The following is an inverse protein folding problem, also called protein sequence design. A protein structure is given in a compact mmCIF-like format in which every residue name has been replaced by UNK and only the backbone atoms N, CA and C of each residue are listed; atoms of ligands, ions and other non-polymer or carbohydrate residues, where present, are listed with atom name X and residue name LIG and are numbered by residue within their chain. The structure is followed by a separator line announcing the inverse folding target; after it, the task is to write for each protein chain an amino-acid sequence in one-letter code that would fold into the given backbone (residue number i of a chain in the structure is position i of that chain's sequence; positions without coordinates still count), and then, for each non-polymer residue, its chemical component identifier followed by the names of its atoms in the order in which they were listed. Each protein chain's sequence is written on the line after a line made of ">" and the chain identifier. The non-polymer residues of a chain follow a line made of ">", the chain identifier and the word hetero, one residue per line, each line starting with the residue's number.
data_IF_298522425824
#
_entry.id   IF_298522425824
#
_cell.length_a   1.000
_cell.length_b   1.000
_cell.length_c   1.000
_cell.angle_alpha   90.00
_cell.angle_beta   90.00
_cell.angle_gamma   90.00
#
_symmetry.space_group_name_H-M   'P 1'
#
loop_
_entity.id
_entity.type
_entity.pdbx_description
1 polymer ?
#
# COMPACT_ATOMS: atom_id res chain seq x y z
N UNK A 1 -17.21 12.87 -16.04
CA UNK A 1 -17.41 11.37 -16.48
C UNK A 1 -15.90 10.45 -16.43
N UNK A 2 -15.99 9.25 -15.82
CA UNK A 2 -14.44 8.77 -15.80
C UNK A 2 -14.91 7.15 -16.62
N UNK A 3 -14.00 7.35 -17.09
CA UNK A 3 -14.33 5.72 -18.24
C UNK A 3 -12.90 5.16 -17.52
N UNK A 4 -13.25 3.93 -17.19
CA UNK A 4 -12.07 2.61 -16.88
C UNK A 4 -11.34 2.28 -18.01
N UNK A 5 -10.22 2.14 -19.01
CA UNK A 5 -9.90 1.30 -19.73
C UNK A 5 -8.46 0.77 -19.58
N UNK A 6 -7.67 0.08 -20.16
CA UNK A 6 -6.38 -0.65 -20.36
C UNK A 6 -5.69 -0.29 -21.47
N UNK A 7 -4.44 -0.51 -21.57
CA UNK A 7 -3.31 -0.11 -22.75
C UNK A 7 -3.84 -1.41 -23.66
N UNK A 8 -3.68 -1.58 -24.92
CA UNK A 8 -3.73 -2.29 -25.69
C UNK A 8 -2.94 -1.73 -26.87
N UNK A 9 -1.37 -2.55 -27.21
CA UNK A 9 -0.77 -1.93 -28.29
C UNK A 9 -0.61 -0.56 -28.77
N UNK A 10 -0.98 0.39 -27.68
CA UNK A 10 -0.36 1.60 -27.48
C UNK A 10 -2.12 2.04 -27.42
N UNK A 11 -2.96 2.26 -27.55
CA UNK A 11 -4.16 2.13 -27.85
C UNK A 11 -5.06 2.03 -26.67
N UNK A 12 -6.23 3.07 -25.99
CA UNK A 12 -6.69 2.83 -24.67
C UNK A 12 -7.55 2.26 -25.22
N UNK A 13 -8.11 1.20 -25.11
CA UNK A 13 -9.60 0.66 -24.82
C UNK A 13 -10.42 0.51 -23.36
N UNK A 14 -11.69 0.99 -23.72
CA UNK A 14 -12.12 0.85 -22.51
C UNK A 14 -12.92 -0.84 -21.67
N UNK A 15 -12.74 -0.65 -20.71
CA UNK A 15 -13.13 -2.10 -19.94
C UNK A 15 -14.61 -1.63 -20.00
N UNK A 16 -15.60 -1.13 -20.31
CA UNK A 16 -17.14 -1.33 -20.33
C UNK A 16 -17.32 -0.25 -21.60
N UNK A 17 -18.15 -0.80 -22.88
CA UNK A 17 -18.82 -0.15 -23.59
C UNK A 17 -19.30 0.95 -23.07
N UNK A 18 -18.83 2.43 -23.64
CA UNK A 18 -19.44 3.64 -23.34
C UNK A 18 -19.72 4.41 -25.01
N UNK A 19 -20.99 5.42 -25.27
CA UNK A 19 -20.68 6.01 -26.88
C UNK A 19 -20.71 7.53 -25.86
N UNK A 20 -19.36 7.65 -26.94
CA UNK A 20 -18.92 9.12 -26.82
C UNK A 20 -19.21 10.04 -28.31
N UNK A 21 -19.39 11.20 -27.66
CA UNK A 21 -19.66 12.54 -29.05
C UNK A 21 -18.19 11.93 -30.13
N UNK A 22 -18.81 11.98 -31.26
CA UNK A 22 -17.50 12.14 -32.70
C UNK A 22 -16.68 13.43 -32.29
N UNK A 23 -15.40 13.39 -32.49
CA UNK A 23 -14.52 14.00 -32.26
C UNK A 23 -14.50 15.13 -31.01
N UNK A 24 -14.78 14.31 -29.61
CA UNK A 24 -14.46 15.22 -28.51
C UNK A 24 -12.80 15.29 -28.52
N UNK A 25 -12.67 16.13 -27.61
CA UNK A 25 -11.28 16.02 -26.93
C UNK A 25 -11.51 15.15 -25.49
N UNK A 26 -10.25 14.60 -25.25
CA UNK A 26 -10.19 13.54 -24.57
C UNK A 26 -9.07 13.48 -23.28
N UNK A 27 -8.85 13.45 -22.26
CA UNK A 27 -7.69 13.38 -21.33
C UNK A 27 -7.78 11.75 -20.48
N UNK A 28 -6.24 11.39 -21.25
CA UNK A 28 -6.26 9.98 -20.21
C UNK A 28 -5.06 10.21 -18.91
N UNK A 29 -5.51 9.35 -18.05
CA UNK A 29 -4.58 9.67 -16.68
C UNK A 29 -4.99 8.63 -16.64
N UNK A 30 -3.38 7.90 -16.33
CA UNK A 30 -2.94 6.47 -15.69
C UNK A 30 -3.09 6.20 -14.47
N UNK A 31 -4.42 5.83 -14.82
CA UNK A 31 -4.40 5.23 -13.34
C UNK A 31 -3.67 4.44 -12.06
N UNK A 32 -2.70 4.75 -12.07
CA UNK A 32 -1.54 4.63 -10.85
C UNK A 32 -2.55 2.77 -10.10
N UNK A 33 -1.80 1.70 -10.16
CA UNK A 33 -2.33 0.65 -9.16
C UNK A 33 -2.25 1.42 -7.84
N UNK A 34 -3.69 1.35 -6.84
CA UNK A 34 -3.87 1.56 -5.83
C UNK A 34 -2.18 1.12 -5.25
N UNK A 35 -1.51 2.01 -4.56
CA UNK A 35 -0.54 2.02 -4.20
C UNK A 35 -0.27 0.58 -3.15
N UNK A 36 0.47 -0.77 -3.49
CA UNK A 36 0.29 -2.25 -2.95
C UNK A 36 0.50 -1.82 -1.84
N UNK A 37 -0.68 -1.73 -0.94
CA UNK A 37 -0.40 -2.37 0.01
C UNK A 37 -0.67 -3.67 1.03
N UNK A 38 0.15 -4.52 -0.23
CA UNK A 38 0.67 -5.44 0.56
C UNK A 38 0.88 -5.09 1.69
N UNK A 39 -0.04 -5.13 3.19
CA UNK A 39 -0.97 -4.53 4.03
C UNK A 39 0.14 -4.25 4.77
N UNK A 40 -0.08 -2.87 5.17
CA UNK A 40 0.68 -2.52 6.59
C UNK A 40 0.98 -3.77 7.85
N UNK A 41 -0.22 -4.68 7.66
CA UNK A 41 -0.78 -5.73 8.24
C UNK A 41 0.91 -6.63 7.92
N UNK A 42 0.65 -7.26 6.41
CA UNK A 42 1.97 -7.90 5.60
C UNK A 42 3.28 -7.40 6.35
N UNK A 43 3.49 -6.26 5.97
CA UNK A 43 4.70 -5.23 6.37
C UNK A 43 5.20 -5.85 7.69
N UNK A 44 4.33 -5.56 8.24
CA UNK A 44 4.35 -5.41 9.56
C UNK A 44 4.66 -7.02 10.43
N UNK A 45 3.96 -8.12 9.78
CA UNK A 45 3.90 -9.45 10.15
C UNK A 45 5.90 -10.02 9.87
N UNK A 46 6.70 -9.27 9.11
CA UNK A 46 7.73 -10.27 8.50
C UNK A 46 8.57 -9.38 9.76
N UNK A 47 8.39 -9.12 10.70
CA UNK A 47 9.04 -8.27 11.97
C UNK A 47 8.37 -9.20 13.20
N UNK A 48 7.56 -10.42 13.22
CA UNK A 48 6.56 -10.63 13.95
C UNK A 48 7.63 -12.16 14.80
N UNK A 49 8.38 -12.47 15.59
CA UNK A 49 8.88 -13.14 16.01
C UNK A 49 10.98 -13.19 15.50
N UNK A 50 10.94 -12.24 15.26
CA UNK A 50 12.28 -12.18 14.31
C UNK A 50 13.22 -12.27 15.53
N UNK A 51 12.58 -11.32 16.85
CA UNK A 51 13.65 -11.05 17.93
C UNK A 51 13.10 -12.31 18.89
N UNK A 52 14.23 -13.26 19.42
CA UNK A 52 14.09 -14.42 19.80
C UNK A 52 14.74 -14.33 21.37
N UNK A 53 15.69 -13.91 21.70
CA UNK A 53 16.34 -13.37 22.54
C UNK A 53 15.95 -12.04 23.98
N UNK A 54 14.79 -11.88 23.63
CA UNK A 54 14.35 -10.16 24.82
C UNK A 54 14.06 -10.86 25.84
N UNK A 55 13.78 -9.69 26.49
CA UNK A 55 13.43 -10.27 28.61
C UNK A 55 12.08 -10.19 28.56
N UNK A 56 11.10 -11.22 28.76
CA UNK A 56 9.76 -10.85 28.61
C UNK A 56 8.96 -10.03 28.90
N UNK A 57 9.32 -8.91 29.91
CA UNK A 57 9.24 -7.84 30.36
C UNK A 57 9.51 -6.52 29.14
N UNK A 58 10.44 -6.78 28.23
CA UNK A 58 10.57 -5.00 27.38
C UNK A 58 9.76 -4.34 26.91
N UNK A 59 8.43 -4.79 26.58
CA UNK A 59 7.18 -4.27 26.27
C UNK A 59 7.51 -2.99 27.32
N UNK A 60 6.63 -3.47 29.15
CA UNK A 60 6.70 -3.01 29.92
C UNK A 60 7.77 -1.93 30.48
N UNK A 61 8.94 -2.47 29.94
CA UNK A 61 10.04 -1.88 30.47
C UNK A 61 11.14 -1.47 29.59
N UNK A 62 10.92 -1.01 27.95
CA UNK A 62 11.38 -1.01 27.30
C UNK A 62 12.40 0.36 27.90
N UNK A 63 12.14 1.24 28.27
CA UNK A 63 13.22 2.30 28.41
C UNK A 63 14.26 1.98 29.64
N UNK A 64 13.99 0.65 30.16
CA UNK A 64 15.21 0.00 30.99
C UNK A 64 16.22 -0.38 30.11
N UNK A 65 15.79 -0.91 29.52
CA UNK A 65 16.29 -2.03 28.75
C UNK A 65 17.05 -0.96 27.37
N UNK A 66 16.89 0.10 26.73
CA UNK A 66 17.06 0.62 26.25
C UNK A 66 18.00 2.18 26.50
N UNK A 67 17.79 2.24 27.59
CA UNK A 67 17.81 3.68 28.36
C UNK A 67 18.70 3.75 29.21
N UNK A 68 18.43 2.63 30.44
CA UNK A 68 19.18 2.23 31.43
C UNK A 68 17.96 2.99 32.85
N UNK A 69 16.95 3.12 32.41
CA UNK A 69 15.83 3.75 33.36
C UNK A 69 15.64 2.79 34.55
N UNK A 70 15.06 2.97 35.71
CA UNK A 70 14.06 2.51 36.51
C UNK A 70 13.24 1.37 36.08
N UNK A 71 13.02 0.22 36.04
CA UNK A 71 11.46 -0.27 35.69
C UNK A 71 10.81 0.03 36.39
N UNK A 72 9.49 0.13 35.72
CA UNK A 72 8.13 0.23 35.97
C UNK A 72 6.82 -0.72 36.49
#
# INVERSE_FOLDING_TARGET
>A
MTFRGHMQNGVVILDEPAVLPEGCAVRVELEQPADDIRSLREGLLAFAGTVTDWPQDMARNHDHYIHGTPKR
#
